data_IF_379132654070
#
_entry.id   IF_379132654070
#
_cell.length_a   1.000
_cell.length_b   1.000
_cell.length_c   1.000
_cell.angle_alpha   90.00
_cell.angle_beta   90.00
_cell.angle_gamma   90.00
#
_symmetry.space_group_name_H-M   'P 1'
#
loop_
_entity.id
_entity.type
_entity.pdbx_description
1 polymer ?
#
# COMPACT_ATOMS: atom_id res chain seq x y z
N UNK A 1 21.74 30.92 32.45
CA UNK A 1 22.23 30.38 30.86
C UNK A 1 21.54 29.04 30.80
N UNK A 2 21.08 28.86 29.23
CA UNK A 2 19.49 28.51 29.04
C UNK A 2 19.79 26.79 29.49
N UNK A 3 18.29 26.44 29.48
CA UNK A 3 17.69 24.94 29.42
C UNK A 3 17.52 24.52 28.27
N UNK A 4 18.49 22.69 28.50
CA UNK A 4 17.75 22.24 27.61
C UNK A 4 17.55 20.90 27.71
N UNK A 5 16.03 20.71 27.58
CA UNK A 5 15.02 19.97 27.51
C UNK A 5 15.41 18.87 26.38
N UNK A 6 16.50 18.29 26.72
CA UNK A 6 16.20 17.12 25.69
C UNK A 6 15.81 16.07 25.79
N UNK A 7 14.09 16.25 25.49
CA UNK A 7 13.06 15.38 25.25
C UNK A 7 13.43 14.93 23.78
N UNK A 8 14.57 13.95 24.02
CA UNK A 8 14.99 13.13 22.60
C UNK A 8 13.58 12.12 22.44
N UNK A 9 12.48 12.84 21.94
CA UNK A 9 11.49 12.26 21.10
C UNK A 9 11.90 11.49 19.85
N UNK A 10 12.80 10.31 20.78
CA UNK A 10 12.96 8.99 19.89
C UNK A 10 11.17 8.75 19.29
N UNK A 11 11.20 9.14 18.03
CA UNK A 11 9.98 8.35 17.00
C UNK A 11 10.64 7.28 16.62
N UNK A 12 10.16 6.34 17.38
CA UNK A 12 10.34 4.87 17.39
C UNK A 12 9.39 5.19 15.91
N UNK A 13 10.09 5.31 14.90
CA UNK A 13 10.25 4.87 13.10
C UNK A 13 11.43 3.30 14.08
N UNK A 14 10.17 1.96 14.59
CA UNK A 14 10.85 0.68 14.44
C UNK A 14 11.38 0.71 13.18
N UNK A 15 12.96 0.87 13.05
CA UNK A 15 13.30 0.52 11.26
C UNK A 15 12.69 -1.11 11.29
N UNK A 16 11.47 -1.62 11.38
CA UNK A 16 11.43 -3.07 10.72
C UNK A 16 12.21 -3.55 9.58
N UNK A 17 13.09 -4.62 9.71
CA UNK A 17 13.90 -5.54 9.02
C UNK A 17 12.70 -5.70 8.22
N UNK A 18 12.96 -5.58 6.76
CA UNK A 18 12.18 -6.06 5.44
C UNK A 18 12.16 -7.30 5.51
N UNK A 19 11.28 -8.22 6.23
CA UNK A 19 11.10 -9.60 5.76
C UNK A 19 10.11 -10.07 4.72
N UNK A 20 10.64 -11.16 3.84
CA UNK A 20 10.35 -11.39 2.15
C UNK A 20 8.69 -11.92 3.08
N UNK A 21 7.70 -12.16 2.09
CA UNK A 21 6.64 -12.74 2.25
C UNK A 21 6.90 -14.67 2.22
N UNK A 22 6.10 -15.26 2.60
CA UNK A 22 5.57 -16.43 2.43
C UNK A 22 5.09 -16.79 1.01
N UNK A 23 4.80 -18.50 1.17
CA UNK A 23 3.64 -18.25 -0.13
C UNK A 23 2.57 -17.97 0.15
N UNK A 24 1.90 -18.24 1.25
CA UNK A 24 1.02 -18.06 1.93
C UNK A 24 0.59 -16.53 1.65
N UNK A 25 1.15 -15.45 2.28
CA UNK A 25 1.02 -13.89 2.09
C UNK A 25 1.03 -13.47 0.44
N UNK A 26 1.73 -14.52 -0.30
CA UNK A 26 1.55 -14.15 -1.66
C UNK A 26 0.10 -14.88 -2.49
N UNK A 27 0.10 -15.40 -2.02
CA UNK A 27 -1.49 -15.91 -2.19
C UNK A 27 -2.76 -14.63 -1.54
N UNK A 28 -2.50 -14.24 -0.69
CA UNK A 28 -3.60 -13.69 0.22
C UNK A 28 -3.28 -11.83 -0.55
N UNK A 29 -2.34 -11.86 -0.74
CA UNK A 29 -1.95 -10.20 -1.65
C UNK A 29 -1.91 -10.77 -3.17
N UNK A 30 -2.10 -11.54 -3.84
CA UNK A 30 -3.02 -11.79 -5.14
C UNK A 30 -4.27 -11.88 -4.95
N UNK A 31 -5.15 -12.49 -4.25
CA UNK A 31 -6.36 -11.97 -4.18
C UNK A 31 -6.79 -10.79 -3.08
N UNK A 32 -6.17 -10.42 -3.05
CA UNK A 32 -6.52 -8.90 -2.28
C UNK A 32 -6.73 -8.23 -3.59
N UNK A 33 -5.77 -8.04 -4.35
CA UNK A 33 -4.97 -7.57 -6.24
C UNK A 33 -6.30 -7.86 -6.75
N UNK A 34 -6.85 -9.02 -7.28
CA UNK A 34 -7.79 -9.36 -8.22
C UNK A 34 -9.09 -9.73 -7.90
N UNK A 35 -9.12 -9.00 -6.18
CA UNK A 35 -11.01 -8.93 -6.02
C UNK A 35 -11.06 -7.90 -6.68
N UNK A 36 -10.66 -6.78 -7.62
CA UNK A 36 -10.97 -6.10 -8.34
C UNK A 36 -9.90 -6.06 -9.80
N UNK A 37 -10.58 -5.68 -11.05
CA UNK A 37 -9.61 -5.83 -12.59
C UNK A 37 -8.71 -5.20 -12.04
N UNK A 38 -7.27 -5.43 -12.10
CA UNK A 38 -5.93 -5.34 -11.82
C UNK A 38 -5.44 -5.24 -13.02
N UNK A 39 -4.54 -4.44 -13.54
CA UNK A 39 -3.23 -4.75 -14.40
C UNK A 39 -2.66 -5.45 -13.81
N UNK A 40 -2.08 -6.44 -15.30
CA UNK A 40 -0.97 -7.30 -14.33
C UNK A 40 0.40 -7.01 -14.10
N UNK A 41 0.60 -5.66 -14.82
CA UNK A 41 2.14 -5.31 -13.94
C UNK A 41 2.03 -4.85 -12.33
N UNK A 42 0.94 -4.47 -12.13
CA UNK A 42 0.45 -3.82 -10.92
C UNK A 42 0.67 -5.40 -9.55
N UNK A 43 0.01 -6.46 -10.26
CA UNK A 43 -0.13 -7.73 -9.49
C UNK A 43 1.65 -8.26 -9.48
N UNK A 44 2.62 -8.24 -10.77
CA UNK A 44 4.08 -8.58 -10.73
C UNK A 44 4.38 -7.72 -9.36
N UNK A 45 4.35 -6.17 -9.61
CA UNK A 45 5.42 -5.50 -8.85
C UNK A 45 4.83 -5.64 -7.97
N UNK A 46 4.00 -5.68 -7.19
CA UNK A 46 3.15 -6.35 -5.76
C UNK A 46 4.41 -7.61 -5.05
N UNK A 47 4.46 -8.98 -6.13
CA UNK A 47 4.74 -9.39 -5.76
C UNK A 47 6.36 -9.12 -5.81
N UNK A 48 6.92 -8.73 -6.74
CA UNK A 48 8.15 -8.92 -6.77
C UNK A 48 8.72 -7.57 -5.01
N UNK A 49 7.80 -6.69 -4.81
CA UNK A 49 8.37 -6.37 -3.70
C UNK A 49 8.43 -7.56 -2.47
N UNK A 50 7.07 -8.51 -2.75
CA UNK A 50 6.80 -9.47 -1.60
C UNK A 50 7.90 -10.42 -1.40
N UNK A 51 9.13 -10.39 -2.78
CA UNK A 51 10.03 -11.28 -2.49
C UNK A 51 11.16 -10.80 -1.03
N UNK A 52 11.42 -9.46 -1.15
CA UNK A 52 11.81 -9.12 0.16
C UNK A 52 11.22 -8.21 1.40
N UNK A 53 10.01 -7.80 1.05
CA UNK A 53 9.21 -7.00 2.27
C UNK A 53 7.96 -6.86 1.54
N UNK A 54 7.35 -7.75 2.78
CA UNK A 54 5.77 -7.96 2.86
C UNK A 54 4.74 -7.04 3.13
N UNK A 55 5.41 -6.27 4.08
CA UNK A 55 4.88 -4.96 4.45
C UNK A 55 4.83 -3.84 3.19
N UNK A 56 5.90 -3.99 2.76
CA UNK A 56 5.67 -2.70 1.51
C UNK A 56 4.76 -3.25 0.41
N UNK A 57 4.76 -4.62 0.05
CA UNK A 57 3.65 -5.31 -0.55
C UNK A 57 2.41 -5.03 -0.60
N UNK A 58 2.04 -5.09 0.27
CA UNK A 58 0.66 -5.39 1.42
C UNK A 58 0.38 -3.43 1.08
N UNK A 59 1.26 -2.87 1.56
CA UNK A 59 0.81 -1.01 1.55
C UNK A 59 1.25 -0.87 0.13
N UNK A 60 1.55 -1.23 -0.98
CA UNK A 60 1.72 -0.82 -2.31
C UNK A 60 0.51 -1.13 -3.27
N UNK A 61 -0.11 -2.33 -2.71
CA UNK A 61 -1.43 -2.88 -2.71
C UNK A 61 -2.74 -2.36 -2.21
N UNK A 62 -2.39 -1.46 -1.10
CA UNK A 62 -3.58 -0.68 -0.26
C UNK A 62 -3.71 0.75 -1.40
N UNK A 63 -1.98 1.19 -1.70
CA UNK A 63 -2.43 2.11 -2.16
C UNK A 63 -2.90 2.47 -3.63
N UNK A 64 -2.88 1.57 -4.40
CA UNK A 64 -3.66 1.12 -5.59
C UNK A 64 -5.13 0.90 -5.69
N UNK A 65 -5.73 0.15 -4.69
CA UNK A 65 -6.68 -0.19 -4.24
C UNK A 65 -7.56 1.52 -3.67
N UNK A 66 -6.96 1.94 -3.62
CA UNK A 66 -7.26 3.73 -2.74
C UNK A 66 -7.75 4.35 -4.12
N UNK A 67 -6.51 4.30 -4.58
CA UNK A 67 -6.74 5.08 -5.90
C UNK A 67 -7.52 4.47 -7.42
N UNK A 68 -7.67 3.63 -7.06
CA UNK A 68 -8.64 2.97 -8.27
C UNK A 68 -9.96 3.18 -7.76
N UNK A 69 -10.44 2.98 -6.31
CA UNK A 69 -11.53 3.40 -5.63
C UNK A 69 -12.57 5.23 -6.21
N UNK A 70 -11.07 5.93 -5.95
CA UNK A 70 -11.56 7.27 -5.98
C UNK A 70 -11.73 7.39 -7.28
N UNK A 71 -11.12 6.84 -8.43
CA UNK A 71 -10.97 7.35 -9.82
C UNK A 71 -12.54 6.72 -10.04
N UNK A 72 -13.18 5.88 -9.82
CA UNK A 72 -14.59 5.52 -10.06
C UNK A 72 -15.36 6.18 -9.15
N UNK A 73 -15.50 7.24 -8.13
CA UNK A 73 -15.90 8.10 -7.98
C UNK A 73 -15.96 9.62 -8.72
N UNK A 74 -14.79 9.95 -8.96
CA UNK A 74 -14.60 11.22 -9.87
C UNK A 74 -15.33 10.79 -11.23
N UNK A 75 -15.13 9.49 -11.92
CA UNK A 75 -15.98 9.40 -13.00
C UNK A 75 -17.31 8.96 -12.64
N UNK A 76 -17.89 8.84 -11.73
CA UNK A 76 -19.45 8.76 -11.98
C UNK A 76 -20.00 10.30 -11.43
N UNK A 77 -19.07 10.72 -10.98
CA UNK A 77 -19.56 12.55 -10.80
C UNK A 77 -19.44 13.29 -11.85
N UNK A 78 -18.86 12.80 -12.64
CA UNK A 78 -18.40 13.80 -14.25
C UNK A 78 -20.16 13.41 -15.09
N UNK A 79 -20.33 12.30 -14.77
CA UNK A 79 -21.67 11.43 -15.56
C UNK A 79 -23.02 12.45 -14.51
N UNK A 80 -22.60 12.49 -13.45
CA UNK A 80 -23.88 12.72 -13.05
C UNK A 80 -24.23 14.52 -13.11
N UNK A 81 -23.29 15.55 -13.39
CA UNK A 81 -23.34 16.73 -13.74
C UNK A 81 -23.87 17.12 -14.84
N UNK A 82 -24.10 16.33 -16.19
CA UNK A 82 -24.40 16.73 -17.32
C UNK A 82 -25.98 16.08 -17.64
N UNK A 83 -27.24 16.46 -16.39
CA UNK A 83 -28.12 16.33 -16.83
C UNK A 83 -28.83 17.24 -16.63
#
# INVERSE_FOLDING_TARGET
MPNIRVNQKLSSEQLEIPIAATEEDSVLLAEKLTSVAVPLKVLLQALTIATYDKTAAFRYADQYLRKTKKSKWIFLQSFSNSR
#
